data_IF_254693144463
#
_entry.id   IF_254693144463
#
_cell.length_a   1.000
_cell.length_b   1.000
_cell.length_c   1.000
_cell.angle_alpha   90.00
_cell.angle_beta   90.00
_cell.angle_gamma   90.00
#
_symmetry.space_group_name_H-M   'P 1'
#
loop_
_entity.id
_entity.type
_entity.pdbx_description
1 polymer ?
#
# COMPACT_ATOMS: atom_id res chain seq x y z
N UNK A 1 17.48 -18.58 5.67
CA UNK A 1 17.02 -18.64 4.02
C UNK A 1 15.81 -19.38 4.44
N UNK A 2 16.09 -20.96 3.88
CA UNK A 2 14.90 -22.19 3.75
C UNK A 2 13.71 -21.62 4.67
N UNK A 3 13.57 -21.95 5.58
CA UNK A 3 12.60 -21.16 6.61
C UNK A 3 11.68 -19.95 6.43
N UNK A 4 12.42 -19.03 6.56
CA UNK A 4 11.59 -17.89 6.19
C UNK A 4 10.79 -18.16 4.63
N UNK A 5 11.02 -18.92 3.76
CA UNK A 5 10.81 -18.67 2.36
C UNK A 5 9.75 -19.24 2.81
N UNK A 6 9.68 -20.63 3.52
CA UNK A 6 8.14 -21.23 3.95
C UNK A 6 7.12 -20.85 4.48
N UNK A 7 7.54 -19.35 4.87
CA UNK A 7 6.15 -18.44 5.00
C UNK A 7 5.69 -17.02 3.90
N UNK A 8 6.62 -17.19 2.97
CA UNK A 8 6.68 -16.01 2.17
C UNK A 8 5.13 -16.24 1.43
N UNK A 9 4.52 -14.82 1.38
CA UNK A 9 3.22 -14.66 1.21
C UNK A 9 3.26 -13.68 -0.03
N UNK A 10 2.21 -13.32 -1.15
CA UNK A 10 2.48 -12.42 -2.14
C UNK A 10 1.46 -11.12 -1.78
N UNK A 11 2.73 -10.54 -1.18
CA UNK A 11 1.46 -9.24 -0.48
C UNK A 11 1.56 -8.11 -1.53
N UNK A 12 0.25 -7.58 -2.02
CA UNK A 12 0.10 -6.37 -2.80
C UNK A 12 -0.26 -5.12 -1.88
N UNK A 13 -0.16 -4.15 -2.44
CA UNK A 13 -0.47 -2.60 -1.91
C UNK A 13 -2.05 -2.46 -2.09
N UNK A 14 -2.62 -2.22 -1.28
CA UNK A 14 -4.40 -1.50 -1.77
C UNK A 14 -3.99 -0.31 -1.80
N UNK A 15 -4.15 0.78 -3.04
CA UNK A 15 -4.88 1.77 -3.31
C UNK A 15 -5.71 2.58 -3.11
N UNK A 16 -6.91 1.93 -2.34
CA UNK A 16 -7.75 2.65 -1.44
C UNK A 16 -7.33 3.65 -0.08
N UNK A 17 -6.10 2.86 0.14
CA UNK A 17 -5.70 2.95 1.68
C UNK A 17 -4.90 4.28 1.47
N UNK A 18 -3.65 4.39 0.05
CA UNK A 18 -3.14 4.69 0.13
C UNK A 18 -3.13 6.88 0.18
N UNK A 19 -2.30 6.73 0.89
CA UNK A 19 -1.82 8.59 1.12
C UNK A 19 -2.34 9.05 -0.82
N UNK A 20 -2.68 10.21 -0.91
CA UNK A 20 -2.12 11.24 -2.58
C UNK A 20 -0.63 11.34 -2.50
N UNK A 21 0.24 11.27 -2.05
CA UNK A 21 1.68 11.14 -1.75
C UNK A 21 2.26 10.24 -2.76
N UNK A 22 1.24 9.24 -2.44
CA UNK A 22 1.89 7.79 -2.99
C UNK A 22 1.66 7.58 -4.27
N UNK A 23 2.71 7.15 -4.98
CA UNK A 23 2.46 6.17 -6.20
C UNK A 23 2.71 4.94 -6.60
N UNK A 24 1.73 4.07 -6.70
CA UNK A 24 1.78 2.45 -6.93
C UNK A 24 1.74 1.93 -8.17
N UNK A 25 2.48 0.89 -8.52
CA UNK A 25 2.40 0.25 -9.48
C UNK A 25 1.13 -0.55 -9.73
N UNK A 26 0.93 -0.54 -10.95
CA UNK A 26 -0.03 -1.34 -11.35
C UNK A 26 -0.64 -2.66 -10.67
N UNK A 27 0.60 -3.58 -10.56
CA UNK A 27 0.97 -4.52 -9.71
C UNK A 27 0.78 -4.48 -8.24
N UNK A 28 0.95 -3.48 -7.75
CA UNK A 28 1.10 -3.21 -6.31
C UNK A 28 2.26 -3.65 -5.29
N UNK A 29 3.27 -3.79 -6.37
CA UNK A 29 4.43 -4.49 -5.15
C UNK A 29 5.45 -3.08 -5.55
N UNK A 30 5.13 -2.10 -6.14
CA UNK A 30 5.94 -0.66 -5.81
C UNK A 30 4.93 0.02 -5.03
N UNK A 31 6.17 1.29 -4.78
CA UNK A 31 5.63 2.38 -4.17
C UNK A 31 6.55 3.72 -4.38
N UNK A 32 6.00 4.81 -4.65
CA UNK A 32 7.29 6.10 -4.70
C UNK A 32 6.34 7.18 -4.07
N UNK A 33 6.89 7.70 -3.26
CA UNK A 33 6.48 9.02 -2.63
C UNK A 33 7.00 10.04 -3.85
N UNK A 34 5.50 11.15 -4.14
CA UNK A 34 5.95 11.86 -4.76
C UNK A 34 6.25 13.10 -4.07
N UNK A 35 6.37 14.55 -4.98
CA UNK A 35 6.88 15.81 -4.16
C UNK A 35 5.40 16.67 -4.56
N UNK A 36 4.13 15.76 -4.72
CA UNK A 36 2.82 16.75 -5.44
C UNK A 36 1.73 15.60 -4.34
N UNK A 37 0.69 16.09 -4.29
CA UNK A 37 -0.75 15.67 -3.64
C UNK A 37 -1.63 15.34 -4.64
N UNK A 38 -1.84 14.12 -4.83
CA UNK A 38 -2.88 13.66 -5.98
C UNK A 38 -4.19 14.19 -5.42
N UNK A 39 -5.10 14.87 -6.80
CA UNK A 39 -6.35 15.12 -6.29
C UNK A 39 -7.37 13.16 -6.70
N UNK A 40 -7.52 12.51 -5.58
CA UNK A 40 -8.09 11.41 -5.39
C UNK A 40 -9.51 11.36 -5.29
N UNK A 41 -10.65 10.83 -5.41
CA UNK A 41 -11.71 10.82 -4.97
C UNK A 41 -11.25 10.28 -3.32
N UNK A 42 -12.37 11.02 -2.27
CA UNK A 42 -12.39 11.00 -1.22
C UNK A 42 -12.99 10.05 -0.60
N UNK A 43 -12.36 9.05 0.19
CA UNK A 43 -13.14 7.93 0.78
C UNK A 43 -12.41 7.42 2.10
N UNK A 44 -13.36 7.11 3.02
CA UNK A 44 -12.71 6.60 4.35
C UNK A 44 -11.86 5.59 4.78
N UNK A 45 -10.98 4.70 3.57
CA UNK A 45 -10.14 4.17 3.98
C UNK A 45 -8.97 4.70 3.71
N UNK A 46 -8.68 5.80 3.07
CA UNK A 46 -7.45 6.62 2.38
C UNK A 46 -6.81 7.34 3.60
N UNK A 47 -5.28 7.20 3.91
CA UNK A 47 -4.72 7.81 4.84
C UNK A 47 -4.68 9.62 4.36
N UNK A 48 -5.05 10.39 4.75
CA UNK A 48 -5.00 11.71 4.59
C UNK A 48 -3.77 12.42 5.49
N UNK A 49 -3.22 11.97 6.64
CA UNK A 49 -2.41 12.54 7.55
C UNK A 49 -0.87 12.24 7.08
N UNK A 50 -0.71 10.86 7.10
CA UNK A 50 0.18 10.16 7.24
C UNK A 50 0.27 9.45 5.68
N UNK A 51 1.75 9.44 5.55
CA UNK A 51 2.53 8.98 4.27
C UNK A 51 3.01 7.43 4.20
N UNK A 52 1.17 6.68 4.19
CA UNK A 52 0.85 5.64 4.80
C UNK A 52 0.20 4.91 3.61
N UNK A 53 0.79 3.37 3.67
CA UNK A 53 -0.42 2.47 2.59
C UNK A 53 -0.32 1.19 3.18
N UNK A 54 -1.58 0.60 3.08
CA UNK A 54 -2.03 -0.72 3.64
C UNK A 54 -1.74 -1.97 2.55
N UNK A 55 -0.85 -2.84 3.04
CA UNK A 55 -1.52 -4.33 2.53
C UNK A 55 -2.75 -4.72 2.13
N UNK A 56 -3.26 -5.38 1.21
CA UNK A 56 -4.58 -5.82 0.70
C UNK A 56 -5.18 -6.61 1.75
N UNK A 57 -4.61 -7.60 2.07
CA UNK A 57 -4.59 -8.88 2.77
C UNK A 57 -4.26 -8.33 4.41
N UNK A 58 -4.93 -8.76 5.46
CA UNK A 58 -4.47 -8.70 6.90
C UNK A 58 -4.40 -10.00 7.28
N UNK A 59 -3.82 -10.31 8.28
CA UNK A 59 -3.25 -11.61 9.04
C UNK A 59 -3.29 -11.48 10.52
N UNK A 60 -3.81 -12.99 10.87
CA UNK A 60 -4.96 -12.85 12.11
C UNK A 60 -4.16 -14.23 13.06
N UNK A 61 -3.57 -14.76 11.83
CA UNK A 61 -2.85 -16.06 12.77
C UNK A 61 -2.25 -16.98 12.20
#
# INVERSE_FOLDING_TARGET
LKKIQEHAVDVTLDPDTANPCLALTNDGKEVTCENFIKRLPDNPERFDRCVSVLGKEGFSS
#
